data_IF_881357609639
#
_entry.id   IF_881357609639
#
_cell.length_a   1.000
_cell.length_b   1.000
_cell.length_c   1.000
_cell.angle_alpha   90.00
_cell.angle_beta   90.00
_cell.angle_gamma   90.00
#
_symmetry.space_group_name_H-M   'P 1'
#
loop_
_entity.id
_entity.type
_entity.pdbx_description
1 polymer ?
#
# COMPACT_ATOMS: atom_id res chain seq x y z
N UNK A 1 10.33 7.50 11.75
CA UNK A 1 9.75 6.47 10.89
C UNK A 1 11.26 6.17 10.19
N UNK A 2 11.75 5.06 9.31
CA UNK A 2 12.62 4.95 9.12
C UNK A 2 12.62 5.00 7.51
N UNK A 3 11.49 4.64 7.12
CA UNK A 3 11.10 4.53 5.37
C UNK A 3 9.91 5.42 5.26
N UNK A 4 9.47 6.50 4.02
CA UNK A 4 8.37 6.65 3.93
C UNK A 4 7.24 5.81 3.22
N UNK A 5 7.51 4.51 2.99
CA UNK A 5 6.31 3.58 2.87
C UNK A 5 4.98 3.71 3.82
N UNK A 6 4.03 3.41 3.49
CA UNK A 6 2.83 2.58 4.36
C UNK A 6 2.56 0.98 4.43
N UNK A 7 2.88 0.98 6.21
CA UNK A 7 2.97 -0.65 5.91
C UNK A 7 1.87 -1.39 5.40
N UNK A 8 0.88 -0.81 5.15
CA UNK A 8 -0.58 -1.63 4.36
C UNK A 8 0.04 -1.66 2.75
N UNK A 9 0.72 -0.76 2.56
CA UNK A 9 1.37 -1.37 1.12
C UNK A 9 2.36 -2.09 0.59
N UNK A 10 2.85 -2.76 1.85
CA UNK A 10 4.04 -3.98 1.87
C UNK A 10 3.12 -5.48 2.48
N UNK A 11 2.27 -4.99 2.99
CA UNK A 11 1.30 -6.12 3.75
C UNK A 11 0.29 -6.36 2.35
N UNK A 12 -0.66 -5.51 2.44
CA UNK A 12 -1.46 -5.61 0.88
C UNK A 12 -1.34 -5.36 -0.60
N UNK A 13 -0.38 -4.34 -0.54
CA UNK A 13 0.21 -4.18 -2.07
C UNK A 13 1.76 -4.69 -2.21
N UNK A 14 2.15 -4.42 -3.48
CA UNK A 14 3.36 -4.96 -4.25
C UNK A 14 4.71 -4.02 -3.26
N UNK A 15 4.75 -3.02 -2.92
CA UNK A 15 5.83 -2.39 -2.42
C UNK A 15 6.36 -3.80 -1.08
N UNK A 16 7.83 -3.40 -1.36
CA UNK A 16 8.79 -4.38 -0.46
C UNK A 16 10.18 -3.61 -0.11
N UNK A 17 10.17 -3.28 1.27
CA UNK A 17 11.15 -2.89 1.93
C UNK A 17 12.47 -3.29 1.86
N UNK A 18 13.45 -3.07 0.54
CA UNK A 18 14.51 -3.68 0.50
C UNK A 18 15.88 -3.27 1.24
N UNK A 19 15.98 -2.19 1.84
CA UNK A 19 16.93 -1.28 2.49
C UNK A 19 18.00 -1.06 1.46
N UNK A 20 18.93 -0.84 2.21
CA UNK A 20 20.64 -0.51 1.17
C UNK A 20 21.05 -2.09 1.22
N UNK A 21 20.30 -2.88 0.53
CA UNK A 21 20.70 -4.53 0.52
C UNK A 21 20.56 -4.79 -1.00
N UNK A 22 22.02 -4.99 -2.06
CA UNK A 22 21.99 -4.82 -3.41
C UNK A 22 21.44 -6.41 -3.71
N UNK A 23 21.86 -7.36 -2.79
CA UNK A 23 21.21 -8.64 -2.95
C UNK A 23 19.68 -8.34 -2.98
N UNK A 24 18.67 -8.44 -2.37
CA UNK A 24 17.46 -8.23 -2.09
C UNK A 24 17.00 -7.56 -3.22
N UNK A 25 17.42 -6.24 -3.85
CA UNK A 25 17.03 -5.81 -4.75
C UNK A 25 16.79 -6.50 -6.20
N UNK A 26 18.16 -7.09 -6.29
CA UNK A 26 18.97 -7.97 -7.25
C UNK A 26 17.70 -9.20 -7.61
N UNK A 27 17.48 -10.22 -6.01
CA UNK A 27 16.31 -10.90 -6.03
C UNK A 27 15.43 -10.68 -6.39
N UNK A 28 14.48 -9.66 -5.89
CA UNK A 28 13.43 -9.11 -6.27
C UNK A 28 12.99 -8.10 -7.65
N UNK A 29 13.93 -7.95 -8.23
CA UNK A 29 14.26 -7.32 -9.57
C UNK A 29 13.86 -8.78 -10.67
N UNK A 30 14.48 -10.06 -10.41
CA UNK A 30 14.60 -11.09 -10.88
C UNK A 30 13.16 -11.74 -10.87
N UNK A 31 12.44 -11.78 -9.67
CA UNK A 31 11.12 -12.30 -9.71
C UNK A 31 9.91 -11.33 -10.31
N UNK A 32 10.39 -10.28 -10.31
CA UNK A 32 9.41 -9.93 -11.21
C UNK A 32 9.28 -9.69 -12.49
N UNK A 33 11.17 -10.13 -13.47
CA UNK A 33 11.35 -10.22 -14.71
C UNK A 33 10.61 -11.45 -14.75
N UNK A 34 10.64 -12.33 -14.05
CA UNK A 34 9.86 -13.61 -14.26
C UNK A 34 8.63 -13.79 -14.11
N UNK A 35 7.56 -12.53 -13.36
CA UNK A 35 6.48 -13.01 -13.44
C UNK A 35 6.02 -13.82 -12.00
N UNK A 36 7.11 -14.05 -10.81
CA UNK A 36 6.59 -14.55 -9.89
C UNK A 36 7.04 -14.04 -8.99
N UNK A 37 6.97 -12.64 -8.57
CA UNK A 37 6.41 -11.97 -7.93
C UNK A 37 5.31 -11.49 -7.22
N UNK A 38 5.42 -11.24 -5.65
CA UNK A 38 4.02 -11.37 -4.84
C UNK A 38 2.95 -10.44 -5.48
N UNK A 39 1.54 -11.12 -5.74
CA UNK A 39 0.73 -10.53 -5.82
C UNK A 39 -0.10 -9.24 -4.78
N UNK A 40 -0.23 -8.12 -5.08
CA UNK A 40 -0.84 -6.89 -4.44
C UNK A 40 -2.44 -6.88 -4.49
N UNK A 41 -3.07 -6.78 -3.82
CA UNK A 41 -4.51 -5.79 -3.77
C UNK A 41 -4.40 -4.81 -3.24
N UNK A 42 -5.61 -4.28 -3.83
CA UNK A 42 -6.10 -2.58 -3.29
C UNK A 42 -6.44 -2.73 -2.20
N UNK A 43 -5.99 -1.93 -1.34
CA UNK A 43 -6.61 -2.18 0.01
C UNK A 43 -7.94 -1.63 0.36
N UNK A 44 -8.69 -1.63 1.33
CA UNK A 44 -9.59 -1.89 1.80
C UNK A 44 -10.80 -0.63 1.51
N UNK A 45 -10.07 0.32 1.65
CA UNK A 45 -10.83 1.46 1.66
C UNK A 45 -9.88 2.42 0.33
N UNK A 46 -8.78 1.90 -0.46
CA UNK A 46 -8.37 2.89 -1.35
C UNK A 46 -9.32 2.93 -2.62
N UNK A 47 -10.35 2.82 -2.57
CA UNK A 47 -11.77 2.64 -3.85
C UNK A 47 -11.93 4.19 -4.21
N UNK A 48 -10.84 5.34 -3.98
CA UNK A 48 -11.11 6.80 -4.44
C UNK A 48 -12.51 7.31 -3.69
N UNK A 49 -13.02 7.02 -2.88
CA UNK A 49 -14.05 7.10 -2.28
C UNK A 49 -14.20 8.37 -0.92
N UNK A 50 -13.21 8.73 -0.79
CA UNK A 50 -12.40 9.33 0.68
C UNK A 50 -13.15 10.66 0.68
N UNK A 51 -13.03 11.24 -0.11
CA UNK A 51 -14.45 12.93 -0.18
C UNK A 51 -15.65 12.25 0.47
N UNK A 52 -16.52 11.82 0.07
CA UNK A 52 -17.92 10.96 0.43
C UNK A 52 -17.93 10.94 1.84
N UNK A 53 -17.06 9.57 2.25
CA UNK A 53 -17.14 9.32 3.59
C UNK A 53 -16.77 9.82 4.12
N UNK A 54 -16.05 11.60 4.15
CA UNK A 54 -15.24 12.59 4.97
C UNK A 54 -16.79 13.19 5.22
N UNK A 55 -17.67 13.71 3.87
CA UNK A 55 -18.78 14.32 4.31
C UNK A 55 -19.46 13.73 4.69
N UNK A 56 -20.06 11.95 4.80
CA UNK A 56 -20.93 11.20 5.76
C UNK A 56 -20.53 11.40 6.99
N UNK A 57 -19.33 11.28 7.31
CA UNK A 57 -18.55 11.34 8.81
C UNK A 57 -19.12 12.91 9.32
N UNK A 58 -18.62 14.05 8.62
CA UNK A 58 -19.41 15.42 9.28
C UNK A 58 -20.64 15.78 9.59
N UNK A 59 -21.50 14.98 8.22
CA UNK A 59 -22.93 14.93 8.56
C UNK A 59 -23.40 14.25 9.85
N UNK A 60 -22.64 13.06 10.07
CA UNK A 60 -23.38 12.21 11.26
C UNK A 60 -22.86 13.22 12.10
N UNK A 61 -21.86 13.68 12.41
CA UNK A 61 -21.17 14.52 13.99
C UNK A 61 -22.09 15.75 14.10
N UNK A 62 -22.69 16.52 13.08
CA UNK A 62 -23.18 17.85 13.28
C UNK A 62 -25.08 17.11 13.46
N UNK A 63 -25.52 16.49 13.45
CA UNK A 63 -27.00 16.12 13.27
C UNK A 63 -26.90 15.10 15.03
N UNK A 64 -25.88 15.48 15.58
CA UNK A 64 -25.96 14.09 16.50
C UNK A 64 -25.90 15.54 17.99
#
# INVERSE_FOLDING_TARGET
RENTERPVTVSEGTSTLCGNSAEKLDLHLKEILAGTYKRGQCPELWDGKAAIRIVDALMEFTTS
#
